data_IF_857337104431
#
_entry.id   IF_857337104431
#
_cell.length_a   1.000
_cell.length_b   1.000
_cell.length_c   1.000
_cell.angle_alpha   90.00
_cell.angle_beta   90.00
_cell.angle_gamma   90.00
#
_symmetry.space_group_name_H-M   'P 1'
#
loop_
_entity.id
_entity.type
_entity.pdbx_description
1 polymer ?
#
# COMPACT_ATOMS: atom_id res chain seq x y z
N UNK A 1 0.82 8.04 -6.99
CA UNK A 1 0.61 6.56 -7.29
C UNK A 1 -0.29 6.40 -8.33
N UNK A 2 -0.98 5.15 -8.49
CA UNK A 2 -1.74 4.35 -9.90
C UNK A 2 -3.46 5.16 -9.78
N UNK A 3 -3.41 5.29 -8.64
CA UNK A 3 -5.18 5.95 -8.30
C UNK A 3 -5.04 7.12 -8.69
N UNK A 4 -3.78 8.41 -8.26
CA UNK A 4 -3.89 9.12 -7.93
C UNK A 4 -3.41 10.08 -8.71
N UNK A 5 -2.69 9.47 -9.59
CA UNK A 5 -2.03 10.50 -10.57
C UNK A 5 -2.02 9.67 -12.15
N UNK A 6 -1.37 8.38 -12.30
CA UNK A 6 -1.56 7.81 -13.68
C UNK A 6 -2.49 7.83 -14.25
N UNK A 7 -3.47 7.00 -13.34
CA UNK A 7 -4.81 6.89 -14.08
C UNK A 7 -5.73 8.26 -14.60
N UNK A 8 -5.82 8.88 -13.33
CA UNK A 8 -6.37 10.62 -13.60
C UNK A 8 -6.05 11.05 -14.77
N UNK A 9 -4.57 11.35 -15.00
CA UNK A 9 -3.88 11.89 -15.91
C UNK A 9 -4.18 11.34 -17.36
N UNK A 10 -4.25 10.23 -17.71
CA UNK A 10 -4.27 9.36 -18.76
C UNK A 10 -5.95 9.42 -19.44
N UNK A 11 -6.76 9.47 -17.92
CA UNK A 11 -7.92 9.44 -18.57
C UNK A 11 -8.64 10.72 -18.64
N UNK A 12 -8.40 11.41 -18.16
CA UNK A 12 -8.60 13.27 -18.90
C UNK A 12 -7.76 13.38 -20.63
N UNK A 13 -6.97 12.62 -20.41
CA UNK A 13 -6.35 12.94 -21.87
C UNK A 13 -7.19 12.10 -22.88
N UNK A 14 -7.78 11.32 -22.75
CA UNK A 14 -8.63 10.44 -23.64
C UNK A 14 -10.13 11.14 -23.44
N UNK A 15 -10.33 11.94 -22.79
CA UNK A 15 -11.94 11.99 -22.17
C UNK A 15 -11.93 13.39 -22.10
N UNK A 16 -11.59 14.57 -23.35
CA UNK A 16 -11.90 16.05 -23.25
C UNK A 16 -13.22 16.32 -22.52
N UNK A 17 -13.08 17.31 -21.79
CA UNK A 17 -14.05 18.01 -20.20
C UNK A 17 -14.64 17.37 -19.15
N UNK A 18 -13.87 16.46 -19.17
CA UNK A 18 -14.06 15.60 -17.69
C UNK A 18 -12.74 15.78 -16.95
N UNK A 19 -12.86 16.43 -15.70
CA UNK A 19 -11.73 16.28 -14.65
C UNK A 19 -11.97 15.75 -13.57
N UNK A 20 -10.89 15.60 -13.06
CA UNK A 20 -10.81 14.47 -12.28
C UNK A 20 -10.17 15.41 -10.98
N UNK A 21 -10.75 15.91 -9.80
CA UNK A 21 -10.19 16.47 -8.54
C UNK A 21 -10.06 15.13 -7.94
N UNK A 22 -9.23 14.91 -7.31
CA UNK A 22 -8.43 14.18 -6.17
C UNK A 22 -7.64 15.04 -5.03
N UNK A 23 -8.39 14.17 -4.08
CA UNK A 23 -7.95 14.70 -2.46
C UNK A 23 -7.47 13.39 -1.51
N UNK A 24 -6.10 13.60 -1.18
CA UNK A 24 -5.31 12.58 -0.61
C UNK A 24 -5.25 11.85 1.48
N UNK A 25 -6.82 12.02 1.45
CA UNK A 25 -7.05 12.13 2.70
C UNK A 25 -6.87 10.34 3.82
N UNK A 26 -6.08 9.47 2.86
CA UNK A 26 -5.88 8.20 3.62
C UNK A 26 -6.97 7.36 3.08
N UNK A 27 -7.00 6.06 3.30
CA UNK A 27 -7.88 5.19 2.87
C UNK A 27 -9.38 4.69 3.78
N UNK A 28 -9.23 5.68 5.29
CA UNK A 28 -10.30 5.45 6.12
C UNK A 28 -11.35 6.33 5.98
N UNK A 29 -10.98 7.63 5.47
CA UNK A 29 -11.32 8.97 4.98
C UNK A 29 -11.96 8.68 3.78
N UNK A 30 -10.96 8.32 2.80
CA UNK A 30 -11.99 7.79 0.99
C UNK A 30 -13.32 6.89 0.84
N UNK A 31 -12.89 5.67 2.02
CA UNK A 31 -13.91 5.04 2.01
C UNK A 31 -15.32 5.56 2.78
N UNK A 32 -15.31 6.44 3.73
CA UNK A 32 -15.99 7.19 4.33
C UNK A 32 -16.61 8.02 3.47
N UNK A 33 -16.18 8.61 3.08
CA UNK A 33 -16.14 9.61 2.19
C UNK A 33 -17.54 9.13 0.61
N UNK A 34 -16.85 8.18 0.59
CA UNK A 34 -17.82 7.18 -0.53
C UNK A 34 -19.24 6.43 0.12
N UNK A 35 -19.25 6.29 1.78
CA UNK A 35 -20.71 5.69 1.92
C UNK A 35 -21.39 7.06 2.30
N UNK A 36 -20.52 8.30 2.61
CA UNK A 36 -21.21 9.54 2.67
C UNK A 36 -22.18 9.70 1.69
N UNK A 37 -21.57 9.63 0.81
CA UNK A 37 -21.67 10.38 -1.01
C UNK A 37 -21.30 11.62 -1.22
N UNK A 38 -20.36 12.13 -0.35
CA UNK A 38 -19.39 13.10 -0.36
C UNK A 38 -18.79 13.39 -1.78
N UNK A 39 -18.19 11.86 -2.39
CA UNK A 39 -17.23 11.74 -3.41
C UNK A 39 -18.04 10.59 -4.21
N UNK A 40 -17.31 10.76 -5.75
CA UNK A 40 -18.35 9.75 -6.75
C UNK A 40 -17.65 8.49 -6.07
N UNK A 41 -16.01 8.50 -5.95
CA UNK A 41 -15.22 7.58 -5.84
C UNK A 41 -14.48 7.72 -4.61
N UNK A 42 -14.61 6.93 -3.35
CA UNK A 42 -13.47 6.34 -2.71
C UNK A 42 -12.15 5.77 -3.20
N UNK A 43 -10.68 6.31 -2.79
CA UNK A 43 -9.42 5.47 -2.68
C UNK A 43 -9.44 4.52 -1.87
N UNK A 44 -9.09 3.38 -1.75
CA UNK A 44 -8.30 2.96 -0.38
C UNK A 44 -6.94 2.09 -1.35
N UNK A 45 -6.12 1.74 -0.33
CA UNK A 45 -5.01 0.90 -0.47
C UNK A 45 -4.95 -0.52 0.50
N UNK A 46 -5.60 -0.92 0.44
CA UNK A 46 -6.35 -2.25 1.09
C UNK A 46 -7.77 -2.44 0.90
N UNK A 47 -8.14 -3.76 1.66
CA UNK A 47 -9.22 -4.03 1.52
C UNK A 47 -10.64 -3.87 2.45
N UNK A 48 -11.43 -3.81 1.87
CA UNK A 48 -12.68 -2.82 2.61
C UNK A 48 -13.12 -3.76 3.99
N UNK A 49 -13.02 -3.38 4.75
CA UNK A 49 -13.65 -4.10 6.37
C UNK A 49 -14.47 -4.42 6.10
N UNK A 50 -15.11 -5.67 6.98
CA UNK A 50 -16.46 -6.14 6.94
C UNK A 50 -17.53 -5.31 7.59
N UNK A 51 -17.61 -4.20 8.39
CA UNK A 51 -18.18 -3.19 9.03
C UNK A 51 -18.65 -1.97 7.38
N UNK A 52 -17.50 -1.61 7.13
CA UNK A 52 -17.56 -0.99 5.79
C UNK A 52 -18.43 -1.38 4.97
N UNK A 53 -18.05 -3.15 4.33
CA UNK A 53 -19.26 -3.08 3.29
C UNK A 53 -20.36 -3.54 4.17
N UNK A 54 -20.96 -3.64 5.19
CA UNK A 54 -21.91 -3.38 5.93
C UNK A 54 -22.69 -2.50 6.34
N UNK A 55 -21.84 -1.09 5.98
CA UNK A 55 -21.92 -0.14 5.79
C UNK A 55 -22.48 0.70 4.23
N UNK A 56 -22.58 -0.14 3.15
CA UNK A 56 -22.61 -0.15 2.12
C UNK A 56 -21.58 0.07 1.46
N UNK A 57 -20.64 0.05 1.40
CA UNK A 57 -19.45 0.52 0.86
C UNK A 57 -19.07 -0.88 0.04
N UNK A 58 -18.83 -0.35 -1.60
CA UNK A 58 -19.10 -1.51 -2.63
C UNK A 58 -17.32 -1.73 -3.01
N UNK A 59 -16.35 -3.05 -2.73
CA UNK A 59 -15.32 -2.48 -3.42
C UNK A 59 -14.85 -2.90 -4.99
N UNK A 60 -14.67 -2.31 -5.70
CA UNK A 60 -14.00 -2.75 -7.07
C UNK A 60 -12.34 -2.31 -7.01
N UNK A 61 -11.67 -3.74 -6.88
CA UNK A 61 -10.26 -4.10 -7.02
C UNK A 61 -9.60 -3.60 -8.51
N UNK A 62 -8.86 -2.68 -8.52
CA UNK A 62 -8.15 -1.88 -9.60
C UNK A 62 -6.62 -2.62 -9.99
N UNK A 63 -6.07 -2.87 -8.66
CA UNK A 63 -4.75 -3.51 -8.55
C UNK A 63 -4.50 -4.18 -7.53
N UNK A 64 -3.40 -4.83 -7.49
CA UNK A 64 -2.57 -5.54 -6.31
C UNK A 64 -1.30 -4.66 -6.26
N UNK A 65 -0.67 -4.26 -5.27
CA UNK A 65 0.98 -4.21 -4.53
C UNK A 65 1.58 -4.73 -3.37
N UNK A 66 2.68 -4.71 -3.54
CA UNK A 66 3.30 -5.44 -2.64
C UNK A 66 3.41 -4.24 -1.77
N UNK A 67 3.36 -4.71 -0.40
CA UNK A 67 3.59 -4.00 1.16
C UNK A 67 5.39 -4.65 0.98
N UNK A 68 6.56 -3.66 0.72
CA UNK A 68 7.64 -4.68 0.79
C UNK A 68 8.10 -3.78 2.33
N UNK A 69 8.87 -4.93 3.25
CA UNK A 69 9.63 -4.72 4.17
C UNK A 69 10.97 -4.05 3.70
N UNK A 70 11.18 -3.07 4.33
CA UNK A 70 12.89 -2.37 3.81
C UNK A 70 13.63 -1.81 4.84
N UNK A 71 14.92 -2.42 4.61
CA UNK A 71 16.29 -2.14 5.79
C UNK A 71 17.01 -0.77 5.13
N UNK A 72 18.11 -0.32 5.55
CA UNK A 72 19.03 -0.13 5.22
C UNK A 72 20.00 -0.48 4.12
N UNK A 73 20.48 -0.16 3.05
CA UNK A 73 21.45 -1.12 2.14
C UNK A 73 23.19 -1.93 3.16
N UNK A 74 22.93 -1.14 4.19
CA UNK A 74 23.96 -1.38 4.83
C UNK A 74 23.97 -2.80 6.12
N UNK A 75 22.52 -2.96 6.18
CA UNK A 75 22.09 -3.81 6.96
C UNK A 75 22.28 -4.98 6.45
N UNK A 76 23.01 -6.38 7.45
CA UNK A 76 23.29 -7.89 6.74
C UNK A 76 21.86 -8.49 6.89
N UNK A 77 21.10 -8.34 7.07
CA UNK A 77 19.33 -9.10 7.23
C UNK A 77 18.73 -9.15 5.61
N UNK A 78 18.50 -10.31 4.91
CA UNK A 78 18.28 -10.01 3.88
C UNK A 78 16.88 -10.79 3.51
N UNK A 79 16.80 -11.57 4.70
CA UNK A 79 15.24 -12.42 4.68
C UNK A 79 14.65 -12.74 5.77
N UNK A 80 13.21 -12.21 6.35
CA UNK A 80 12.56 -12.31 7.80
C UNK A 80 11.31 -13.26 6.99
N UNK A 81 10.60 -14.17 8.04
CA UNK A 81 9.98 -14.47 8.46
C UNK A 81 8.66 -13.45 8.82
N UNK A 82 7.64 -14.00 8.31
CA UNK A 82 6.09 -12.76 8.73
C UNK A 82 6.56 -12.66 10.44
N UNK A 83 6.12 -13.80 10.59
CA UNK A 83 6.79 -13.91 12.45
C UNK A 83 7.45 -12.90 13.30
N UNK A 84 8.86 -12.88 12.50
CA UNK A 84 9.88 -12.06 12.56
C UNK A 84 9.27 -10.97 12.94
N UNK A 85 8.87 -10.57 11.49
CA UNK A 85 8.69 -9.48 11.27
C UNK A 85 7.43 -8.23 12.47
N UNK A 86 6.61 -9.17 12.33
CA UNK A 86 5.87 -9.51 13.81
C UNK A 86 6.21 -9.18 14.98
N UNK A 87 7.34 -9.69 15.45
CA UNK A 87 7.95 -9.82 16.76
C UNK A 87 9.15 -8.02 16.68
N UNK A 88 9.23 -8.02 15.60
CA UNK A 88 10.13 -6.63 15.29
C UNK A 88 9.51 -5.51 15.51
N UNK A 89 7.93 -5.49 14.86
CA UNK A 89 7.09 -4.33 14.60
C UNK A 89 6.12 -4.12 16.00
N UNK A 90 6.27 -5.07 16.42
CA UNK A 90 5.42 -5.74 18.40
C UNK A 90 6.52 -5.17 19.48
N UNK A 91 7.68 -4.78 19.15
CA UNK A 91 9.01 -4.51 20.11
C UNK A 91 9.56 -6.01 20.33
N UNK A 92 9.21 -7.15 20.39
CA UNK A 92 9.53 -8.51 21.24
C UNK A 92 10.92 -8.47 20.58
N UNK A 93 11.56 -8.50 19.74
CA UNK A 93 12.84 -8.51 18.62
C UNK A 93 13.53 -6.68 18.84
N UNK A 94 14.20 -6.04 19.47
CA UNK A 94 14.59 -5.38 19.06
C UNK A 94 16.60 -5.11 18.54
N UNK A 95 16.72 -5.96 18.57
CA UNK A 95 18.33 -5.90 18.05
C UNK A 95 18.15 -6.92 16.93
N UNK A 96 19.33 -6.44 16.06
CA UNK A 96 19.45 -6.85 14.66
C UNK A 96 20.28 -8.31 14.91
N UNK A 97 21.15 -8.35 16.01
CA UNK A 97 21.64 -9.44 16.47
C UNK A 97 20.73 -10.69 16.71
N UNK A 98 19.99 -10.61 17.16
CA UNK A 98 18.80 -11.71 17.37
C UNK A 98 18.31 -12.33 15.68
N UNK A 99 18.92 -11.94 15.32
CA UNK A 99 18.03 -12.03 13.55
C UNK A 99 19.62 -12.27 12.32
N UNK A 100 20.47 -12.74 13.66
CA UNK A 100 21.89 -12.91 12.55
C UNK A 100 22.60 -11.54 12.22
N UNK A 101 21.86 -10.46 12.47
CA UNK A 101 22.43 -8.99 11.98
C UNK A 101 23.39 -8.52 13.24
N UNK A 102 24.00 -7.25 12.89
CA UNK A 102 24.65 -6.70 13.68
C UNK A 102 24.49 -6.53 15.48
N UNK A 103 25.02 -6.12 16.47
CA UNK A 103 24.65 -5.99 17.69
C UNK A 103 24.39 -4.34 17.56
N UNK A 104 23.05 -4.45 17.29
CA UNK A 104 22.32 -3.29 17.34
C UNK A 104 20.91 -2.65 17.40
N UNK A 105 20.31 -1.71 18.29
CA UNK A 105 18.95 -1.59 18.35
C UNK A 105 18.59 -1.26 17.32
N UNK A 106 17.22 -1.98 16.83
CA UNK A 106 16.11 -1.58 15.58
C UNK A 106 15.67 -0.79 15.89
N UNK A 107 15.24 0.25 14.89
CA UNK A 107 14.89 1.54 14.81
C UNK A 107 13.48 1.38 13.59
N UNK A 108 12.20 1.27 14.29
CA UNK A 108 11.18 1.13 13.57
C UNK A 108 10.00 2.00 13.01
N UNK A 109 10.16 2.12 11.74
CA UNK A 109 9.65 3.61 10.63
C UNK A 109 8.30 2.83 10.75
N UNK A 110 7.77 3.64 10.90
CA UNK A 110 5.52 3.27 9.77
C UNK A 110 5.13 4.43 9.81
N UNK A 111 3.70 4.14 9.18
CA UNK A 111 3.26 5.58 8.70
C UNK A 111 2.11 5.68 9.68
N UNK A 112 1.74 7.06 9.66
CA UNK A 112 0.32 7.23 11.07
C UNK A 112 -0.51 6.36 10.53
N UNK A 113 -1.11 6.96 11.43
CA UNK A 113 -2.75 6.12 11.61
C UNK A 113 -3.87 6.58 10.42
N UNK A 114 -4.98 5.80 9.81
CA UNK A 114 -5.22 6.33 8.64
C UNK A 114 -4.67 5.80 7.44
N UNK A 115 -3.42 5.78 7.55
CA UNK A 115 -2.74 5.14 5.82
C UNK A 115 -3.10 3.49 5.93
N UNK A 116 -3.51 3.68 4.15
CA UNK A 116 -3.68 2.13 3.77
C UNK A 116 -2.78 1.57 3.90
N UNK A 117 -2.03 1.66 4.01
CA UNK A 117 -0.24 1.23 3.84
C UNK A 117 -0.38 0.50 5.01
N UNK A 118 -0.12 1.29 6.49
CA UNK A 118 -0.18 0.88 7.63
C UNK A 118 -1.20 -0.55 8.04
N UNK A 119 -2.26 0.25 7.88
CA UNK A 119 -3.56 -0.95 7.64
C UNK A 119 -3.43 -2.30 7.29
N UNK A 120 -2.62 -1.94 5.39
CA UNK A 120 -2.79 -3.35 5.61
C UNK A 120 -1.27 -4.34 5.53
N UNK A 121 -0.10 -3.61 5.83
CA UNK A 121 0.63 -4.34 6.69
C UNK A 121 0.53 -4.69 7.84
N UNK A 122 -0.61 -4.19 8.91
CA UNK A 122 -0.65 -4.59 10.08
C UNK A 122 -1.75 -5.92 10.30
N UNK A 123 -2.23 -5.72 9.32
CA UNK A 123 -3.33 -6.63 8.72
C UNK A 123 -2.79 -8.26 8.72
N UNK A 124 -2.13 -7.71 7.37
CA UNK A 124 -1.78 -8.83 6.95
C UNK A 124 -0.45 -9.21 7.73
N UNK A 125 -0.05 -9.15 8.49
CA UNK A 125 1.20 -9.51 9.62
C UNK A 125 0.71 -10.14 10.63
N UNK A 126 -0.36 -9.26 10.87
CA UNK A 126 -1.58 -9.79 12.21
C UNK A 126 -0.83 -9.31 13.51
N UNK A 127 -0.50 -7.48 13.24
CA UNK A 127 -0.08 -6.76 14.64
C UNK A 127 -0.97 -5.50 14.41
N UNK A 128 -2.08 -5.65 14.15
CA UNK A 128 -3.10 -4.51 14.58
C UNK A 128 -3.28 -3.55 15.45
N UNK A 129 -3.19 -2.70 15.86
CA UNK A 129 -3.14 -1.75 17.12
C UNK A 129 -1.80 -2.33 18.11
N UNK A 130 -0.78 -3.43 17.41
CA UNK A 130 0.13 -3.47 18.90
C UNK A 130 1.46 -3.22 18.03
N UNK A 131 1.58 -2.66 16.93
CA UNK A 131 2.89 -2.23 16.58
C UNK A 131 3.42 -0.76 17.46
N UNK A 132 4.78 -1.17 17.95
CA UNK A 132 5.74 -0.10 18.54
C UNK A 132 6.48 0.73 17.69
N UNK A 133 6.48 1.93 16.82
CA UNK A 133 7.32 2.47 16.17
C UNK A 133 7.89 3.10 16.69
N UNK A 134 9.31 3.46 16.07
CA UNK A 134 10.62 4.82 16.92
C UNK A 134 9.73 5.75 16.41
N UNK A 135 9.49 6.48 15.38
CA UNK A 135 8.44 7.44 14.27
C UNK A 135 8.05 6.67 13.67
N UNK A 136 6.18 7.89 13.63
CA UNK A 136 5.80 7.27 12.54
C UNK A 136 5.12 8.62 11.51
N UNK A 137 5.12 8.63 9.98
CA UNK A 137 5.50 9.76 9.29
C UNK A 137 4.12 9.50 8.40
N UNK A 138 3.70 10.74 7.67
CA UNK A 138 3.30 11.17 6.39
C UNK A 138 2.84 10.81 5.05
N UNK A 139 4.13 10.32 4.97
CA UNK A 139 4.37 9.79 3.89
C UNK A 139 5.25 8.54 3.48
N UNK A 140 5.12 8.09 2.77
CA UNK A 140 5.79 6.90 2.59
C UNK A 140 7.06 6.96 1.91
N UNK A 141 7.68 8.23 1.40
CA UNK A 141 8.49 8.47 1.30
C UNK A 141 9.59 9.21 2.21
N UNK A 142 8.70 9.44 3.08
CA UNK A 142 9.67 9.99 4.56
C UNK A 142 10.35 8.35 5.18
N UNK A 143 8.97 7.75 4.99
CA UNK A 143 9.74 6.38 5.43
C UNK A 143 10.78 5.92 5.27
N UNK A 144 10.93 5.67 3.39
CA UNK A 144 12.01 5.29 3.20
C UNK A 144 13.18 6.25 2.96
N UNK A 145 13.38 7.77 3.16
CA UNK A 145 14.23 8.39 3.64
C UNK A 145 14.78 7.89 4.98
N UNK A 146 14.18 7.82 5.97
CA UNK A 146 14.63 7.84 7.51
C UNK A 146 15.26 6.17 7.42
N UNK A 147 14.72 5.19 6.90
CA UNK A 147 15.58 3.92 6.74
C UNK A 147 16.84 4.18 5.70
N UNK A 148 16.48 4.77 4.69
CA UNK A 148 18.46 5.13 3.84
C UNK A 148 18.97 6.14 4.92
N UNK A 149 18.17 6.83 5.85
CA UNK A 149 19.59 7.29 6.62
C UNK A 149 20.14 7.27 7.87
N UNK A 150 19.08 5.93 8.03
CA UNK A 150 19.53 5.28 9.55
C UNK A 150 19.80 3.62 9.11
N UNK A 151 21.31 3.27 10.11
CA UNK A 151 22.04 1.47 9.49
C UNK A 151 20.72 0.82 10.18
N UNK A 152 20.67 1.05 10.93
CA UNK A 152 19.53 0.34 11.72
C UNK A 152 18.14 0.29 11.58
N UNK A 153 17.53 0.92 10.62
CA UNK A 153 15.86 1.31 10.25
C UNK A 153 16.02 0.31 9.25
N UNK A 154 14.35 -0.10 9.76
CA UNK A 154 13.39 -0.95 9.23
C UNK A 154 11.98 -0.68 9.23
N UNK A 155 11.67 -0.12 7.92
CA UNK A 155 10.00 0.12 7.60
C UNK A 155 9.24 -0.66 6.36
N UNK A 156 8.45 0.00 6.21
CA UNK A 156 7.72 -0.75 5.19
C UNK A 156 7.22 0.36 3.79
N UNK A 157 6.96 -0.20 2.81
CA UNK A 157 6.10 0.47 1.68
C UNK A 157 6.02 -0.14 0.42
N UNK A 158 4.96 0.62 -0.26
CA UNK A 158 4.48 0.22 -1.22
C UNK A 158 5.89 -0.64 -2.57
N UNK A 159 5.74 -1.38 -2.75
CA UNK A 159 6.31 -1.70 -3.84
C UNK A 159 7.05 -0.86 -5.01
N UNK A 160 6.17 0.15 -5.34
CA UNK A 160 6.16 0.86 -6.21
C UNK A 160 6.76 2.00 -5.92
N UNK A 161 7.04 2.42 -4.75
CA UNK A 161 7.72 3.29 -4.03
C UNK A 161 8.98 3.08 -3.66
N UNK A 162 9.48 1.43 -3.80
CA UNK A 162 11.10 0.91 -3.28
C UNK A 162 11.59 1.66 -4.15
N UNK A 163 13.15 2.36 -4.13
CA UNK A 163 14.17 2.44 -4.56
C UNK A 163 15.67 2.31 -4.06
N UNK A 164 16.68 2.37 -5.25
CA UNK A 164 17.77 1.98 -4.63
C UNK A 164 18.87 2.71 -3.42
N UNK A 165 17.82 3.22 -3.10
CA UNK A 165 18.09 4.13 -1.29
C UNK A 165 17.75 3.06 -0.36
N UNK A 166 17.03 2.34 -0.25
CA UNK A 166 16.82 0.97 0.92
C UNK A 166 16.52 -0.04 -0.09
N UNK A 167 16.94 -1.26 1.11
CA UNK A 167 17.17 -2.88 0.36
C UNK A 167 15.68 -2.85 1.10
N UNK A 168 14.79 -3.66 0.00
CA UNK A 168 14.02 -4.73 -0.04
C UNK A 168 14.35 -6.02 0.74
N UNK A 169 13.85 -6.47 1.91
CA UNK A 169 13.87 -8.02 2.36
C UNK A 169 13.18 -8.78 1.81
N UNK A 170 13.83 -10.34 1.97
CA UNK A 170 12.25 -11.37 1.06
C UNK A 170 12.06 -11.46 2.06
N UNK A 171 10.75 -11.94 2.38
CA UNK A 171 9.66 -12.70 3.26
C UNK A 171 9.45 -14.00 3.09
N UNK A 172 9.64 -14.93 4.37
CA UNK A 172 10.05 -16.04 3.82
C UNK A 172 10.58 -16.52 2.82
N UNK A 173 11.50 -16.18 2.57
CA UNK A 173 12.61 -16.96 1.34
C UNK A 173 11.83 -16.02 -0.18
N UNK A 174 10.51 -15.04 0.00
CA UNK A 174 10.04 -14.58 -1.36
C UNK A 174 10.80 -13.12 -1.69
N UNK A 175 11.01 -12.83 -2.58
CA UNK A 175 11.67 -11.16 -2.83
C UNK A 175 10.31 -10.63 -3.40
N UNK A 176 10.22 -9.41 -3.19
CA UNK A 176 9.19 -8.78 -3.53
C UNK A 176 9.35 -8.39 -4.80
N UNK A 177 8.52 -8.73 -5.92
CA UNK A 177 8.25 -7.87 -7.51
C UNK A 177 7.16 -8.15 -7.91
N UNK A 178 6.89 -7.78 -8.83
CA UNK A 178 5.71 -7.71 -9.41
C UNK A 178 4.86 -8.95 -10.05
N UNK A 179 5.95 -10.05 -10.06
CA UNK A 179 5.87 -11.27 -10.37
C UNK A 179 5.86 -11.78 -9.59
N UNK A 180 5.75 -12.23 -8.20
CA UNK A 180 6.26 -12.41 -6.84
C UNK A 180 4.47 -12.08 -6.54
N UNK A 181 4.02 -10.85 -6.23
CA UNK A 181 2.72 -10.14 -6.43
C UNK A 181 1.34 -10.66 -7.07
N UNK A 182 2.12 -10.74 -8.31
CA UNK A 182 1.36 -11.69 -9.41
C UNK A 182 0.72 -12.58 -9.08
N UNK A 183 1.83 -13.40 -8.97
CA UNK A 183 1.42 -15.29 -8.54
C UNK A 183 1.11 -15.65 -7.45
N UNK A 184 0.93 -14.18 -6.48
CA UNK A 184 0.47 -14.40 -5.20
C UNK A 184 1.42 -15.06 -4.25
N UNK A 185 2.88 -15.62 -4.24
CA UNK A 185 3.54 -16.14 -3.39
C UNK A 185 4.54 -14.68 -2.40
N UNK A 186 4.25 -13.92 -3.11
CA UNK A 186 4.83 -13.19 -2.03
C UNK A 186 3.55 -12.40 -1.26
N UNK A 187 3.89 -12.88 -0.33
CA UNK A 187 2.37 -12.88 1.01
C UNK A 187 2.18 -11.41 1.50
N UNK A 188 2.57 -10.39 1.43
CA UNK A 188 2.48 -9.11 1.92
C UNK A 188 2.18 -8.12 1.23
N UNK A 189 1.14 -8.49 0.30
CA UNK A 189 0.33 -7.87 -0.81
C UNK A 189 -1.13 -7.09 -0.28
N UNK A 190 -1.40 -6.32 -1.23
CA UNK A 190 -2.95 -5.74 -0.88
C UNK A 190 -3.51 -5.18 -2.01
N UNK A 191 -4.97 -5.34 -2.09
CA UNK A 191 -5.49 -4.11 -3.38
C UNK A 191 -5.45 -2.88 -3.08
N UNK A 192 -5.51 -2.16 -4.13
CA UNK A 192 -6.06 -0.83 -4.86
C UNK A 192 -7.20 -1.13 -5.13
N UNK A 193 -8.16 -0.54 -4.40
CA UNK A 193 -9.66 -0.11 -4.43
C UNK A 193 -10.00 1.31 -5.11
N UNK A 194 -11.34 1.10 -5.73
CA UNK A 194 -11.96 2.34 -5.91
C UNK A 194 -13.23 1.88 -5.60
N UNK A 195 -13.95 2.31 -4.19
CA UNK A 195 -14.88 2.23 -3.30
C UNK A 195 -16.51 3.16 -3.92
N UNK A 196 -17.54 2.37 -4.39
CA UNK A 196 -18.43 2.70 -4.48
C UNK A 196 -19.41 2.80 -3.60
N UNK A 197 -20.87 3.40 -3.41
CA UNK A 197 -21.56 3.30 -2.62
C UNK A 197 -23.24 1.90 -3.31
N UNK A 198 -23.03 1.36 -2.37
CA UNK A 198 -24.47 0.28 -2.70
C UNK A 198 -25.37 1.11 -3.18
N UNK A 199 -25.75 0.64 -4.28
CA UNK A 199 -27.59 1.15 -4.61
C UNK A 199 -27.35 2.88 -5.42
N UNK A 200 -26.02 3.54 -4.98
CA UNK A 200 -25.89 4.73 -5.86
C UNK A 200 -25.65 4.82 -7.04
N UNK A 201 -26.25 5.52 -8.24
CA UNK A 201 -25.91 5.58 -9.39
C UNK A 201 -24.97 6.46 -9.40
N UNK A 202 -23.61 6.19 -10.25
CA UNK A 202 -22.61 7.31 -10.79
C UNK A 202 -22.59 8.17 -11.26
N UNK A 203 -22.26 8.98 -11.51
CA UNK A 203 -22.31 10.23 -12.66
C UNK A 203 -21.75 9.35 -14.11
N UNK A 204 -22.01 10.10 -15.21
CA UNK A 204 -21.61 8.82 -16.56
C UNK A 204 -20.00 9.13 -16.54
N UNK A 205 -19.44 10.50 -16.20
CA UNK A 205 -18.28 10.61 -15.80
C UNK A 205 -17.20 9.54 -15.15
N UNK A 206 -18.02 9.57 -13.82
CA UNK A 206 -17.28 8.40 -13.10
C UNK A 206 -17.62 6.86 -13.10
N UNK A 207 -18.99 6.68 -14.11
CA UNK A 207 -18.84 4.94 -14.50
C UNK A 207 -17.35 5.16 -15.30
N UNK A 208 -17.30 5.88 -16.28
CA UNK A 208 -16.68 5.79 -17.19
C UNK A 208 -15.26 5.73 -16.64
N UNK A 209 -14.68 6.49 -15.60
CA UNK A 209 -13.25 6.25 -14.88
C UNK A 209 -13.28 5.06 -14.35
N UNK A 210 -14.32 5.07 -13.79
CA UNK A 210 -14.31 3.53 -12.90
C UNK A 210 -13.55 2.17 -13.87
N UNK A 211 -14.98 2.11 -15.02
CA UNK A 211 -14.86 1.42 -16.34
C UNK A 211 -13.45 1.11 -16.84
N UNK A 212 -12.53 2.25 -17.17
CA UNK A 212 -11.41 2.90 -18.02
C UNK A 212 -10.52 2.03 -16.36
N UNK A 213 -10.80 2.41 -15.11
CA UNK A 213 -9.49 2.14 -14.28
C UNK A 213 -9.78 0.22 -14.16
N UNK A 214 -10.79 0.00 -14.31
CA UNK A 214 -10.72 -1.69 -14.07
C UNK A 214 -10.77 -2.13 -15.75
N UNK A 215 -10.32 -1.53 -16.87
CA UNK A 215 -10.17 -1.78 -18.35
C UNK A 215 -8.48 -2.45 -18.79
N UNK A 216 -7.87 -3.46 -19.61
CA UNK A 216 -7.10 -3.68 -20.16
C UNK A 216 -6.10 -2.54 -20.25
N UNK A 217 -6.68 -1.60 -20.93
CA UNK A 217 -6.32 -0.57 -21.65
C UNK A 217 -5.38 0.44 -19.99
N UNK A 218 -5.61 0.26 -19.01
CA UNK A 218 -5.37 0.50 -17.63
C UNK A 218 -4.43 0.02 -17.76
N UNK A 219 -3.96 -1.46 -17.69
CA UNK A 219 -2.93 -2.44 -17.17
C UNK A 219 -1.74 -1.81 -17.42
N UNK A 220 -1.41 -1.58 -18.60
CA UNK A 220 0.39 -0.81 -18.87
C UNK A 220 0.56 0.54 -17.97
N UNK A 221 -0.72 1.43 -18.20
CA UNK A 221 -0.57 2.30 -16.36
C UNK A 221 -0.07 2.02 -15.32
N UNK A 222 -1.00 1.19 -15.07
CA UNK A 222 -0.69 0.31 -13.60
C UNK A 222 0.68 -0.69 -13.64
N UNK A 223 1.07 -1.07 -14.68
CA UNK A 223 1.83 -1.57 -14.48
C UNK A 223 3.48 -0.79 -14.61
N UNK A 224 3.46 0.77 -15.33
CA UNK A 224 4.73 1.35 -15.32
C UNK A 224 4.07 2.23 -13.62
N UNK A 225 3.18 2.09 -13.22
CA UNK A 225 3.50 2.48 -11.91
C UNK A 225 3.85 1.84 -10.87
N UNK A 226 4.45 0.41 -10.78
CA UNK A 226 4.87 -0.51 -10.41
C UNK A 226 3.98 -1.17 -9.58
N UNK A 227 2.44 -1.14 -10.15
CA UNK A 227 1.47 -1.98 -9.48
C UNK A 227 1.82 -3.29 -10.64
N UNK A 228 0.46 -4.19 -10.00
CA UNK A 228 -0.07 -5.30 -10.68
C UNK A 228 -1.61 -5.01 -11.41
N UNK A 229 -1.92 -5.02 -12.87
CA UNK A 229 -3.31 -4.86 -12.85
C UNK A 229 -4.01 -6.32 -12.21
N UNK A 230 -5.46 -6.28 -11.37
CA UNK A 230 -6.21 -6.94 -11.30
C UNK A 230 -6.85 -7.83 -12.18
N UNK A 231 -7.68 -6.81 -13.53
CA UNK A 231 -7.98 -7.20 -14.59
C UNK A 231 -7.39 -7.12 -16.00
N UNK A 232 -6.34 -7.44 -15.96
CA UNK A 232 -5.47 -7.78 -16.84
C UNK A 232 -4.84 -9.37 -17.19
#
# INVERSE_FOLDING_TARGET
GVQTCALPISFEEANSGVTVNYSGTGSGTGIQAAIDGTVDLGLASRALKDEEKSNGAVENIVALDGVAVVVNPENGVTDLTVEQIAQIFTGEITNWSELGGADAEIAVFGREAGSGTRGAFEEIVGVEDACTYTNEYSSTGDVIGNVASNPNGIGYASLSAVDDTVKAVAVNGVTPSEDTVKDGSYEIQRPFVMVTKEGTQLSEAAQAFLDFAMSADAAEIIAVAGAVSANA
#
